data_IF_070529770624
#
_entry.id   IF_070529770624
#
_cell.length_a   1.000
_cell.length_b   1.000
_cell.length_c   1.000
_cell.angle_alpha   90.00
_cell.angle_beta   90.00
_cell.angle_gamma   90.00
#
_symmetry.space_group_name_H-M   'P 1'
#
loop_
_entity.id
_entity.type
_entity.pdbx_description
1 polymer ?
#
# COMPACT_ATOMS: atom_id res chain seq x y z
N UNK A 1 45.26 -28.04 -76.24
CA UNK A 1 44.26 -26.70 -76.17
C UNK A 1 44.27 -26.12 -75.20
N UNK A 2 44.84 -24.44 -74.66
CA UNK A 2 44.15 -23.59 -73.49
C UNK A 2 44.21 -24.20 -71.93
N UNK A 3 45.23 -23.24 -71.33
CA UNK A 3 44.73 -22.10 -70.33
C UNK A 3 43.72 -22.76 -68.89
N UNK A 4 44.16 -22.12 -68.12
CA UNK A 4 44.69 -21.25 -67.38
C UNK A 4 45.00 -21.48 -65.79
N UNK A 5 45.78 -20.66 -65.26
CA UNK A 5 46.46 -20.15 -64.10
C UNK A 5 45.51 -20.59 -62.50
N UNK A 6 45.69 -20.92 -61.59
CA UNK A 6 45.21 -20.24 -60.55
C UNK A 6 46.38 -20.40 -59.45
N UNK A 7 46.84 -18.42 -59.29
CA UNK A 7 47.55 -18.34 -58.38
C UNK A 7 46.63 -18.34 -56.83
N UNK A 8 46.61 -19.28 -55.73
CA UNK A 8 46.43 -18.90 -54.60
C UNK A 8 47.89 -17.92 -53.63
N UNK A 9 47.57 -16.68 -53.61
CA UNK A 9 48.38 -15.75 -53.03
C UNK A 9 47.68 -15.66 -51.75
N UNK A 10 48.63 -16.41 -50.36
CA UNK A 10 48.38 -16.41 -49.22
C UNK A 10 48.75 -14.89 -48.53
N UNK A 11 48.13 -13.34 -48.63
CA UNK A 11 48.69 -12.57 -48.43
C UNK A 11 47.90 -12.46 -46.75
N UNK A 12 48.99 -12.87 -45.87
CA UNK A 12 48.94 -12.55 -44.28
C UNK A 12 49.06 -11.10 -43.86
N UNK A 13 47.80 -10.41 -44.21
CA UNK A 13 47.54 -8.99 -43.62
C UNK A 13 47.12 -9.08 -41.97
N UNK A 14 48.31 -8.78 -41.30
CA UNK A 14 48.03 -7.99 -39.94
C UNK A 14 46.87 -7.30 -40.08
N UNK A 15 45.41 -7.83 -38.87
CA UNK A 15 45.06 -6.78 -38.24
C UNK A 15 45.07 -7.12 -36.59
N UNK A 16 45.74 -6.93 -35.88
CA UNK A 16 45.92 -6.45 -34.20
C UNK A 16 45.18 -5.50 -34.84
N UNK A 17 43.89 -5.40 -34.54
CA UNK A 17 42.85 -4.17 -34.07
C UNK A 17 43.19 -4.44 -32.55
N UNK A 18 43.94 -3.27 -32.16
CA UNK A 18 43.33 -3.05 -30.52
C UNK A 18 42.12 -3.17 -29.99
N UNK A 19 41.76 -4.78 -29.75
CA UNK A 19 40.76 -4.46 -28.78
C UNK A 19 40.58 -3.19 -27.22
N UNK A 20 40.60 -1.96 -27.49
CA UNK A 20 40.06 -1.51 -26.64
C UNK A 20 39.22 -1.59 -26.05
N UNK A 21 39.12 -2.35 -25.03
CA UNK A 21 37.72 -2.55 -24.01
C UNK A 21 37.79 -1.02 -23.57
N UNK A 22 36.65 -0.95 -24.36
CA UNK A 22 36.01 0.57 -23.42
C UNK A 22 35.14 0.26 -22.08
N UNK A 23 36.28 0.11 -20.94
CA UNK A 23 35.60 -0.29 -19.52
C UNK A 23 35.22 0.80 -19.14
N UNK A 24 34.45 2.25 -19.92
CA UNK A 24 33.22 3.10 -19.81
C UNK A 24 31.80 2.99 -19.44
N UNK A 25 31.94 1.71 -19.64
CA UNK A 25 30.70 1.35 -19.32
C UNK A 25 30.09 0.70 -18.01
N UNK A 26 31.27 0.40 -17.32
CA UNK A 26 31.02 0.17 -16.04
C UNK A 26 30.09 1.39 -15.20
N UNK A 27 28.55 0.86 -15.26
CA UNK A 27 27.56 1.88 -14.27
C UNK A 27 28.16 2.25 -12.92
N UNK A 28 28.37 3.32 -12.72
CA UNK A 28 29.15 3.59 -10.99
C UNK A 28 27.90 4.19 -10.31
N UNK A 29 28.52 4.15 -8.72
CA UNK A 29 27.35 5.05 -7.67
C UNK A 29 26.51 4.17 -7.33
N UNK A 30 25.73 4.39 -5.77
CA UNK A 30 24.87 4.16 -4.97
C UNK A 30 23.78 3.60 -5.79
N UNK A 31 22.75 2.73 -6.42
CA UNK A 31 21.85 3.08 -6.39
C UNK A 31 20.37 1.91 -5.72
N UNK A 32 19.42 2.68 -5.06
CA UNK A 32 18.19 2.23 -4.57
C UNK A 32 17.67 1.90 -5.46
N UNK A 33 17.09 0.06 -5.60
CA UNK A 33 16.38 -0.49 -6.81
C UNK A 33 14.13 -0.15 -6.01
N UNK A 34 13.80 0.74 -6.61
CA UNK A 34 12.58 0.19 -5.52
C UNK A 34 11.50 -0.55 -6.45
N UNK A 35 11.25 -0.98 -5.51
CA UNK A 35 10.10 -2.82 -5.54
C UNK A 35 9.22 -2.77 -4.58
N UNK A 36 7.66 -2.73 -5.43
CA UNK A 36 6.30 -2.81 -5.01
C UNK A 36 5.55 -4.61 -5.16
N UNK A 37 6.38 -5.52 -4.77
CA UNK A 37 5.80 -6.72 -4.84
C UNK A 37 5.23 -7.43 -3.74
N UNK A 38 5.66 -6.30 -2.73
CA UNK A 38 4.77 -6.88 -1.40
C UNK A 38 2.73 -6.22 -1.36
N UNK A 39 2.34 -6.96 -2.52
CA UNK A 39 0.94 -6.71 -2.86
C UNK A 39 -0.15 -8.34 -2.96
N UNK A 40 -0.69 -8.43 -3.04
CA UNK A 40 -1.51 -9.18 -2.73
C UNK A 40 -1.60 -10.29 -4.06
N UNK A 41 -1.01 -9.51 -5.30
CA UNK A 41 -0.73 -10.62 -6.61
C UNK A 41 0.56 -10.89 -6.33
N UNK A 42 1.83 -10.66 -5.63
CA UNK A 42 2.95 -10.86 -5.39
C UNK A 42 3.60 -10.65 -6.73
N UNK A 43 3.59 -9.29 -7.50
CA UNK A 43 4.19 -9.42 -8.66
C UNK A 43 4.12 -7.42 -8.50
N UNK A 44 5.66 -7.54 -9.06
CA UNK A 44 5.83 -5.96 -9.48
C UNK A 44 5.05 -4.97 -9.74
N UNK A 45 5.04 -4.03 -9.07
CA UNK A 45 4.04 -3.05 -9.71
C UNK A 45 4.61 -1.60 -8.97
N UNK A 46 5.49 -1.14 -8.79
CA UNK A 46 6.20 -0.05 -8.52
C UNK A 46 5.96 0.78 -9.83
N UNK A 47 6.46 0.69 -11.26
CA UNK A 47 6.22 1.41 -12.09
C UNK A 47 4.79 2.00 -12.61
N UNK A 48 3.66 1.40 -11.72
CA UNK A 48 2.59 1.74 -11.76
C UNK A 48 2.20 2.67 -10.99
N UNK A 49 2.32 2.45 -9.68
CA UNK A 49 1.48 2.86 -8.23
C UNK A 49 2.75 3.65 -7.84
N UNK A 50 4.17 3.56 -7.50
CA UNK A 50 5.11 4.36 -6.92
C UNK A 50 5.24 5.73 -7.91
N UNK A 51 4.71 6.64 -7.65
CA UNK A 51 4.73 7.86 -9.14
C UNK A 51 5.81 8.84 -8.32
N UNK A 52 6.52 9.35 -7.55
CA UNK A 52 7.40 10.14 -6.70
C UNK A 52 7.91 9.23 -4.93
N UNK A 53 9.54 10.32 -4.47
CA UNK A 53 9.51 9.58 -3.71
C UNK A 53 10.05 10.37 -3.23
N UNK A 54 10.63 10.74 -1.62
CA UNK A 54 11.37 11.55 -0.74
C UNK A 54 11.84 10.23 -0.03
N UNK A 55 13.51 10.35 -0.15
CA UNK A 55 14.29 9.33 0.77
C UNK A 55 14.81 10.33 2.04
N UNK A 56 14.93 9.86 3.14
CA UNK A 56 15.37 10.68 4.36
C UNK A 56 16.52 9.57 4.23
N UNK A 57 17.97 10.15 4.23
CA UNK A 57 19.21 9.23 4.58
C UNK A 57 19.42 9.52 6.41
N UNK A 58 19.96 8.91 6.74
CA UNK A 58 20.28 8.83 8.26
C UNK A 58 21.36 8.29 8.64
N UNK A 59 22.34 8.31 9.60
CA UNK A 59 23.65 8.09 9.68
C UNK A 59 23.30 6.56 10.36
N UNK A 60 24.66 5.71 10.76
CA UNK A 60 24.21 4.43 11.91
C UNK A 60 23.40 4.59 13.30
N UNK A 61 24.02 5.64 14.09
CA UNK A 61 23.54 6.24 14.68
C UNK A 61 21.78 6.73 14.65
N UNK A 62 21.22 7.04 13.46
CA UNK A 62 19.86 7.30 13.15
C UNK A 62 20.13 8.26 13.10
N UNK A 63 20.79 9.63 13.15
CA UNK A 63 20.83 10.93 12.84
C UNK A 63 20.50 11.18 11.29
N UNK A 64 19.94 12.90 10.95
CA UNK A 64 19.51 13.08 9.66
C UNK A 64 21.12 13.65 9.76
N UNK A 65 21.17 13.02 7.79
CA UNK A 65 22.10 13.34 7.57
C UNK A 65 21.56 14.46 5.71
N UNK A 66 20.61 13.91 5.37
CA UNK A 66 20.13 14.45 3.96
C UNK A 66 18.50 13.70 4.00
N UNK A 67 18.14 14.97 2.58
CA UNK A 67 16.50 14.35 1.85
C UNK A 67 17.17 14.29 0.35
N UNK A 68 16.08 13.66 -0.07
CA UNK A 68 16.33 13.26 -1.55
C UNK A 68 14.87 13.43 -2.38
N UNK A 69 14.39 14.66 -3.01
CA UNK A 69 12.71 14.35 -3.25
C UNK A 69 13.30 13.75 -5.17
N UNK A 70 12.46 13.20 -5.61
CA UNK A 70 12.61 11.93 -6.61
C UNK A 70 11.49 12.03 -7.48
N UNK A 71 10.86 13.03 -8.90
CA UNK A 71 9.82 13.38 -9.08
C UNK A 71 9.82 12.05 -10.16
N UNK A 72 8.38 11.92 -10.73
CA UNK A 72 8.30 10.41 -11.40
C UNK A 72 8.91 10.76 -12.57
N UNK A 73 8.76 11.84 -13.27
CA UNK A 73 9.56 11.75 -14.37
C UNK A 73 11.59 11.42 -14.24
N UNK A 74 11.75 11.61 -13.23
CA UNK A 74 13.09 10.79 -12.83
C UNK A 74 13.33 9.42 -12.52
N UNK A 75 11.99 9.02 -12.00
CA UNK A 75 11.81 7.60 -11.42
C UNK A 75 11.81 6.40 -12.42
N UNK A 76 10.60 6.93 -13.45
CA UNK A 76 10.80 6.49 -14.97
C UNK A 76 11.61 6.17 -15.78
N UNK A 77 12.33 7.51 -16.04
CA UNK A 77 14.07 7.67 -17.05
C UNK A 77 14.97 6.47 -16.24
N UNK A 78 15.13 6.43 -14.95
CA UNK A 78 15.87 5.10 -14.57
C UNK A 78 15.67 4.10 -13.99
N UNK A 79 14.23 4.03 -14.79
CA UNK A 79 13.08 2.68 -14.22
C UNK A 79 13.25 2.20 -12.75
N UNK A 80 12.84 3.21 -12.15
CA UNK A 80 12.51 3.56 -10.70
C UNK A 80 13.42 2.86 -10.15
N UNK A 81 14.82 3.29 -10.21
CA UNK A 81 15.71 3.20 -9.60
C UNK A 81 16.14 4.67 -9.09
N UNK A 82 16.60 5.04 -7.79
CA UNK A 82 17.19 6.43 -7.42
C UNK A 82 18.73 5.92 -6.99
N UNK A 83 19.21 7.39 -7.95
CA UNK A 83 20.93 7.53 -7.08
C UNK A 83 21.35 8.11 -6.00
N UNK A 84 22.05 7.49 -4.87
CA UNK A 84 22.65 8.14 -4.11
C UNK A 84 23.69 8.70 -4.25
N UNK A 85 23.80 10.19 -4.63
CA UNK A 85 25.51 11.02 -4.38
C UNK A 85 25.40 11.82 -3.13
N UNK A 86 27.27 11.79 -3.54
CA UNK A 86 27.35 13.18 -2.50
C UNK A 86 27.19 12.93 -0.62
N UNK A 87 27.29 11.59 -0.82
CA UNK A 87 27.24 11.46 0.94
C UNK A 87 28.93 10.60 1.21
N UNK A 88 29.54 11.16 1.98
CA UNK A 88 31.31 10.79 2.74
C UNK A 88 30.86 8.96 2.53
N UNK A 89 31.85 8.15 2.78
CA UNK A 89 32.16 6.75 2.95
C UNK A 89 31.57 7.15 4.22
N UNK A 90 30.93 5.35 4.19
CA UNK A 90 30.36 5.59 6.14
C UNK A 90 29.17 4.51 5.73
N UNK A 91 28.34 4.10 7.06
CA UNK A 91 27.08 3.34 6.88
C UNK A 91 26.00 4.50 7.68
N UNK A 92 25.31 3.82 6.32
CA UNK A 92 23.45 5.02 6.30
C UNK A 92 22.22 3.57 6.20
N UNK A 93 21.46 4.50 6.70
CA UNK A 93 19.96 4.08 6.78
C UNK A 93 19.30 4.91 5.94
N UNK A 94 18.20 4.18 4.99
CA UNK A 94 17.56 4.88 3.67
C UNK A 94 15.94 4.64 4.77
N UNK A 95 15.10 6.10 4.73
CA UNK A 95 13.55 5.63 4.69
C UNK A 95 13.13 6.56 3.38
N UNK A 96 11.96 5.48 2.77
CA UNK A 96 11.37 6.06 1.34
C UNK A 96 9.97 5.87 1.54
N UNK A 97 9.58 7.33 1.56
CA UNK A 97 8.24 7.32 1.20
C UNK A 97 7.72 7.77 0.24
N UNK A 98 6.60 7.54 -0.34
CA UNK A 98 5.84 8.07 -1.46
C UNK A 98 4.93 8.41 -1.56
N UNK A 99 4.32 9.29 -2.05
CA UNK A 99 3.02 10.21 -1.53
C UNK A 99 2.74 11.69 -0.21
N UNK A 100 4.03 10.96 0.22
CA UNK A 100 4.15 12.50 1.46
C UNK A 100 4.21 13.66 1.03
N UNK A 101 3.94 13.97 -0.58
CA UNK A 101 3.94 15.58 -0.98
C UNK A 101 2.45 15.84 -0.84
N UNK A 102 2.01 15.23 -0.57
CA UNK A 102 0.14 15.50 -0.84
C UNK A 102 -0.45 16.03 0.43
N UNK A 103 -1.33 17.12 0.41
CA UNK A 103 -1.86 17.93 1.40
C UNK A 103 -2.48 17.26 2.47
N UNK A 104 -2.89 16.05 2.35
CA UNK A 104 -3.69 15.09 3.23
C UNK A 104 -2.50 14.38 4.22
N UNK A 105 -1.22 14.83 4.25
CA UNK A 105 -0.21 14.19 4.90
C UNK A 105 0.74 15.96 5.44
N UNK A 106 1.00 15.18 6.74
CA UNK A 106 2.05 16.46 7.28
C UNK A 106 2.87 15.33 8.28
N UNK A 107 4.46 16.07 7.77
CA UNK A 107 5.46 15.28 8.38
C UNK A 107 6.29 16.51 9.39
N UNK A 108 6.62 15.58 9.97
CA UNK A 108 7.24 16.33 11.73
C UNK A 108 8.47 16.07 11.62
N UNK A 109 9.54 16.54 12.32
CA UNK A 109 10.84 16.27 12.60
C UNK A 109 11.41 15.58 11.09
N UNK A 110 11.49 16.02 10.00
CA UNK A 110 11.96 15.45 9.06
C UNK A 110 13.68 15.75 8.65
N UNK A 111 14.36 16.48 9.47
CA UNK A 111 15.58 17.22 9.52
C UNK A 111 15.59 16.64 11.25
N UNK A 112 15.58 15.69 11.93
CA UNK A 112 15.72 15.11 13.11
C UNK A 112 16.10 14.03 13.13
N UNK A 113 16.25 13.22 14.33
CA UNK A 113 16.94 11.70 14.37
C UNK A 113 15.34 11.16 13.96
N UNK A 114 15.93 10.17 13.61
CA UNK A 114 14.89 8.43 13.37
C UNK A 114 13.46 8.76 14.18
N UNK A 115 13.62 8.58 15.45
CA UNK A 115 13.17 8.45 16.18
C UNK A 115 12.05 9.59 16.78
N UNK A 116 12.01 11.08 16.03
CA UNK A 116 11.49 12.15 16.11
C UNK A 116 10.94 12.53 15.05
N UNK A 117 10.99 11.11 14.01
CA UNK A 117 10.67 11.76 12.36
C UNK A 117 9.16 11.24 12.90
N UNK A 118 8.10 11.79 12.04
CA UNK A 118 6.67 11.22 12.21
C UNK A 118 5.79 11.65 11.22
N UNK A 119 5.23 10.56 10.47
CA UNK A 119 4.02 11.21 9.61
C UNK A 119 2.70 10.93 10.03
N UNK A 120 1.53 12.02 9.86
CA UNK A 120 0.75 11.90 10.33
C UNK A 120 -0.24 12.49 9.25
N UNK A 121 -1.57 12.34 9.54
CA UNK A 121 -2.55 13.05 8.73
C UNK A 121 -2.61 15.06 8.73
N UNK A 122 -2.65 15.48 8.22
CA UNK A 122 -3.06 16.96 8.14
C UNK A 122 -3.94 17.66 8.77
N UNK A 123 -4.49 17.17 8.49
CA UNK A 123 -6.05 17.46 10.00
C UNK A 123 -6.46 16.74 10.85
N UNK A 124 -5.40 16.72 11.88
CA UNK A 124 -6.06 15.88 13.07
C UNK A 124 -7.06 16.58 13.22
N UNK A 125 -7.86 15.84 13.09
CA UNK A 125 -9.71 15.93 13.57
C UNK A 125 -10.12 14.33 13.51
N UNK A 126 -10.79 14.00 14.79
CA UNK A 126 -11.49 12.96 15.07
C UNK A 126 -12.30 12.12 13.73
N UNK A 127 -12.39 13.24 12.44
CA UNK A 127 -12.74 12.58 11.40
C UNK A 127 -12.35 12.79 10.26
N UNK A 128 -12.59 11.80 9.30
CA UNK A 128 -11.76 11.97 7.66
C UNK A 128 -12.77 11.31 7.01
N UNK A 129 -13.38 11.82 5.82
CA UNK A 129 -13.92 11.66 5.30
C UNK A 129 -14.17 11.81 3.32
N UNK A 130 -12.59 11.95 3.48
CA UNK A 130 -11.77 12.22 1.59
C UNK A 130 -11.04 10.77 1.22
N UNK A 131 -11.33 10.72 0.25
CA UNK A 131 -10.56 9.62 -0.41
C UNK A 131 -9.08 10.02 -0.16
N UNK A 132 -8.43 8.97 0.85
CA UNK A 132 -7.09 9.51 0.82
C UNK A 132 -6.02 9.10 -0.67
N UNK A 133 -4.98 10.06 -0.87
CA UNK A 133 -3.95 9.46 -1.51
C UNK A 133 -3.05 8.73 -1.15
N UNK A 134 -2.85 7.42 -2.19
CA UNK A 134 -1.93 6.34 -1.83
C UNK A 134 -0.63 7.39 -1.06
N UNK A 135 0.00 6.45 -0.23
CA UNK A 135 0.72 6.56 0.68
C UNK A 135 1.57 4.77 0.07
N UNK A 136 2.99 5.01 0.00
CA UNK A 136 4.10 3.65 0.33
C UNK A 136 5.05 4.00 1.17
N UNK A 137 5.53 2.96 1.82
CA UNK A 137 6.92 3.17 2.56
C UNK A 137 7.83 2.32 2.38
N UNK A 138 9.26 2.25 2.17
CA UNK A 138 9.76 1.69 2.54
C UNK A 138 10.84 2.08 3.24
N UNK A 139 12.21 0.68 3.88
CA UNK A 139 13.59 1.35 3.89
C UNK A 139 14.81 -0.13 3.40
N UNK A 140 16.10 0.67 3.71
CA UNK A 140 17.18 0.00 3.97
C UNK A 140 17.60 0.14 4.91
N UNK A 141 18.01 -1.19 5.71
CA UNK A 141 18.57 -1.04 7.07
C UNK A 141 20.17 -0.79 6.62
N UNK A 142 21.13 -0.13 8.03
CA UNK A 142 22.10 0.38 7.64
C UNK A 142 22.99 -0.36 6.69
N UNK A 143 23.48 -0.09 5.72
CA UNK A 143 24.46 -0.31 4.57
C UNK A 143 25.69 0.91 4.09
N UNK A 144 26.63 -0.28 4.22
CA UNK A 144 28.14 0.92 3.74
C UNK A 144 27.47 1.44 2.45
N UNK A 145 27.98 2.63 2.51
CA UNK A 145 28.25 3.59 0.93
C UNK A 145 29.72 3.78 0.39
N UNK A 146 29.89 3.50 -0.41
CA UNK A 146 31.21 4.09 -0.91
C UNK A 146 30.82 4.52 -2.32
N UNK A 147 32.25 4.95 -3.04
CA UNK A 147 31.87 5.41 -4.72
C UNK A 147 31.46 3.98 -5.51
N UNK A 148 31.88 2.54 -4.88
CA UNK A 148 31.87 1.64 -6.34
C UNK A 148 30.47 1.48 -6.37
N UNK A 149 30.28 0.80 -7.54
CA UNK A 149 28.46 0.61 -7.90
C UNK A 149 28.11 -0.33 -7.03
N UNK A 150 26.88 -0.03 -6.49
CA UNK A 150 26.29 -1.13 -5.81
C UNK A 150 24.76 -1.01 -6.00
N UNK A 151 23.66 -1.94 -6.25
CA UNK A 151 22.41 -1.66 -6.26
C UNK A 151 21.82 -2.40 -5.04
N UNK A 152 21.12 -1.62 -4.67
CA UNK A 152 19.89 -2.71 -3.03
C UNK A 152 18.61 -2.38 -3.34
N UNK A 153 18.11 -3.26 -2.98
CA UNK A 153 16.63 -3.27 -3.41
C UNK A 153 15.85 -2.66 -1.85
N UNK A 154 15.19 -1.68 -2.32
CA UNK A 154 14.07 -1.29 -1.31
C UNK A 154 12.59 -1.79 -2.04
N UNK A 155 12.12 -2.90 -0.73
CA UNK A 155 11.10 -3.04 -0.80
C UNK A 155 9.77 -1.96 -0.18
N UNK A 156 9.16 -1.70 -0.95
CA UNK A 156 8.16 -0.91 -0.77
C UNK A 156 6.79 -1.16 -0.56
N UNK A 157 6.00 -0.88 0.48
CA UNK A 157 4.74 -1.49 1.17
C UNK A 157 3.47 -0.27 1.10
N UNK A 158 2.20 -0.55 1.01
CA UNK A 158 1.37 0.13 0.74
C UNK A 158 0.59 0.62 2.16
N UNK A 159 -0.03 1.98 2.74
CA UNK A 159 -0.34 2.23 3.89
C UNK A 159 -1.59 2.73 4.08
N UNK A 160 -2.11 3.08 2.59
CA UNK A 160 -3.58 3.45 2.94
C UNK A 160 -4.04 2.07 2.38
N UNK A 161 -5.70 1.93 2.50
CA UNK A 161 -6.35 0.85 2.03
C UNK A 161 -7.61 1.84 2.09
N UNK A 162 -8.60 0.89 1.11
CA UNK A 162 -9.86 1.36 0.64
C UNK A 162 -10.79 0.08 0.94
N UNK A 163 -11.72 0.69 1.45
CA UNK A 163 -13.20 -0.23 1.43
C UNK A 163 -14.07 -0.13 0.70
N UNK A 164 -14.81 -0.93 -0.23
CA UNK A 164 -15.75 -0.36 -0.83
C UNK A 164 -17.01 -1.22 -0.49
N UNK A 165 -17.77 -1.05 0.81
CA UNK A 165 -19.14 -1.71 1.41
C UNK A 165 -20.33 -1.33 0.57
N UNK A 166 -20.86 -2.43 0.76
CA UNK A 166 -22.30 -2.26 0.55
C UNK A 166 -23.47 -3.09 1.37
N UNK A 167 -24.40 -1.69 1.76
CA UNK A 167 -25.16 -2.54 2.77
C UNK A 167 -26.74 -3.42 1.79
N UNK A 168 -27.15 -4.44 2.42
CA UNK A 168 -28.34 -4.71 1.38
C UNK A 168 -29.20 -5.56 2.48
N UNK A 169 -30.72 -5.50 2.16
CA UNK A 169 -31.55 -6.14 3.05
C UNK A 169 -31.82 -7.06 2.02
N UNK A 170 -32.16 -8.34 3.22
CA UNK A 170 -32.62 -9.44 2.28
C UNK A 170 -33.61 -9.90 2.15
N UNK A 171 -34.69 -8.95 0.99
CA UNK A 171 -36.22 -8.47 1.00
C UNK A 171 -36.28 -7.40 -0.08
N UNK A 172 -36.63 -8.08 -1.46
CA UNK A 172 -36.61 -7.24 -2.08
C UNK A 172 -38.29 -6.25 -2.21
N UNK A 173 -38.66 -5.99 -0.98
CA UNK A 173 -39.61 -5.26 -0.62
C UNK A 173 -39.16 -3.93 0.17
N UNK A 174 -37.84 -4.33 0.86
CA UNK A 174 -37.11 -3.27 1.79
C UNK A 174 -36.36 -2.27 0.99
N UNK A 175 -36.88 -1.03 1.12
CA UNK A 175 -35.97 -0.19 0.68
C UNK A 175 -34.99 0.71 1.55
N UNK A 176 -34.01 0.52 0.99
CA UNK A 176 -32.70 1.34 2.01
C UNK A 176 -32.42 2.31 1.54
N UNK A 177 -31.65 3.92 1.56
CA UNK A 177 -31.52 5.23 1.95
C UNK A 177 -29.74 5.04 2.34
N UNK A 178 -29.53 5.75 1.31
CA UNK A 178 -28.17 6.43 1.70
C UNK A 178 -28.22 6.92 3.18
N UNK A 179 -28.96 7.54 3.68
CA UNK A 179 -29.03 8.69 4.96
C UNK A 179 -29.35 7.18 6.01
N UNK A 180 -29.85 6.13 6.02
CA UNK A 180 -30.04 5.45 7.24
C UNK A 180 -29.20 4.99 8.23
N UNK A 181 -27.99 4.88 7.80
CA UNK A 181 -26.86 4.14 8.17
C UNK A 181 -25.64 5.13 8.67
N UNK A 182 -24.99 5.11 9.93
CA UNK A 182 -23.49 5.49 9.50
C UNK A 182 -22.92 4.73 9.45
N UNK A 183 -21.65 4.16 8.56
CA UNK A 183 -20.63 2.96 8.28
C UNK A 183 -19.83 4.08 8.35
N UNK A 184 -18.86 3.44 9.27
CA UNK A 184 -17.24 4.05 9.68
C UNK A 184 -16.89 3.06 10.23
N UNK A 185 -15.08 3.28 10.28
CA UNK A 185 -13.71 2.52 10.83
C UNK A 185 -13.44 3.83 11.64
N UNK A 186 -13.11 2.76 12.92
CA UNK A 186 -12.04 3.97 13.74
C UNK A 186 -11.03 3.47 14.60
N UNK A 187 -9.94 4.35 14.32
CA UNK A 187 -8.87 3.21 14.52
C UNK A 187 -7.87 4.20 15.15
N UNK A 188 -6.64 4.02 15.95
CA UNK A 188 -5.67 5.16 16.42
C UNK A 188 -4.25 4.75 15.30
N UNK A 189 -4.43 5.02 14.06
CA UNK A 189 -3.81 4.76 13.10
C UNK A 189 -3.60 6.16 12.29
N UNK A 190 -3.83 7.35 12.98
CA UNK A 190 -3.29 8.03 12.25
C UNK A 190 -2.26 8.88 12.15
N UNK A 191 -1.07 8.14 12.46
CA UNK A 191 0.42 8.74 12.88
C UNK A 191 1.45 7.50 12.81
N UNK A 192 2.39 7.46 12.31
CA UNK A 192 3.70 6.67 11.93
C UNK A 192 5.05 7.26 12.32
N UNK A 193 5.90 6.51 12.70
CA UNK A 193 7.18 6.87 12.82
C UNK A 193 8.24 6.70 11.50
N UNK A 194 9.10 6.78 11.75
CA UNK A 194 10.52 6.37 10.84
C UNK A 194 10.73 5.15 10.32
N UNK A 195 10.14 4.43 11.45
CA UNK A 195 10.16 2.61 10.84
C UNK A 195 8.43 1.89 10.38
N UNK A 196 7.63 2.99 10.03
CA UNK A 196 6.57 2.97 9.46
C UNK A 196 5.12 2.08 11.27
N UNK A 197 6.16 2.01 12.23
CA UNK A 197 4.79 2.14 13.01
C UNK A 197 3.74 3.24 13.60
N UNK A 198 3.18 2.57 14.13
CA UNK A 198 1.97 3.14 14.63
C UNK A 198 2.37 3.99 16.36
N UNK A 199 2.39 5.23 16.38
CA UNK A 199 2.70 5.72 17.88
C UNK A 199 2.22 6.91 18.63
N UNK A 200 0.74 6.82 17.95
CA UNK A 200 -0.68 8.03 18.39
C UNK A 200 -1.75 6.94 18.72
N UNK A 201 -2.23 7.69 20.03
CA UNK A 201 -2.97 6.90 21.06
C UNK A 201 -4.53 7.75 20.90
N UNK A 202 -4.19 8.91 19.85
CA UNK A 202 -5.59 9.78 18.92
C UNK A 202 -6.26 8.71 18.16
N UNK A 203 -7.61 8.29 17.96
CA UNK A 203 -8.65 7.66 17.24
C UNK A 203 -9.08 8.66 16.55
N UNK A 204 -8.76 8.16 15.09
CA UNK A 204 -9.66 8.56 14.17
C UNK A 204 -11.07 7.93 13.76
N UNK A 205 -11.88 8.46 12.96
CA UNK A 205 -12.82 7.98 12.36
C UNK A 205 -12.55 8.26 10.96
N UNK A 206 -13.06 7.14 9.95
CA UNK A 206 -12.72 7.42 8.37
C UNK A 206 -14.23 7.07 8.26
N UNK A 207 -15.49 8.08 7.52
CA UNK A 207 -15.91 7.79 7.24
C UNK A 207 -16.05 7.96 5.58
N UNK A 208 -17.15 7.46 5.11
CA UNK A 208 -17.40 7.55 3.49
C UNK A 208 -17.34 8.60 2.69
N UNK A 209 -16.51 8.37 2.34
CA UNK A 209 -16.11 9.63 0.32
C UNK A 209 -17.21 10.11 0.01
N UNK A 210 -17.98 7.88 -0.87
CA UNK A 210 -18.72 8.09 -1.76
C UNK A 210 -20.26 7.32 -0.80
N UNK A 211 -21.43 7.99 -1.46
CA UNK A 211 -22.46 7.36 -0.81
C UNK A 211 -23.32 7.52 -1.74
N UNK A 212 -24.45 5.86 -2.50
CA UNK A 212 -25.23 5.44 -3.51
C UNK A 212 -26.11 5.01 -3.48
N UNK A 213 -27.17 5.03 -3.69
CA UNK A 213 -28.41 4.09 -3.88
C UNK A 213 -27.68 3.14 -4.78
N UNK A 214 -27.87 1.65 -4.94
CA UNK A 214 -27.56 1.27 -6.14
C UNK A 214 -28.58 -0.09 -5.97
N UNK A 215 -28.80 -0.78 -7.30
CA UNK A 215 -29.79 -1.40 -7.52
C UNK A 215 -28.81 -2.59 -8.63
N UNK A 216 -28.65 -4.16 -8.50
CA UNK A 216 -27.83 -4.42 -8.88
C UNK A 216 -28.51 -5.95 -8.71
N UNK A 217 -28.41 -7.37 -10.02
CA UNK A 217 -28.44 -8.47 -10.05
C UNK A 217 -27.54 -9.28 -8.83
N UNK A 218 -27.80 -10.04 -7.37
CA UNK A 218 -26.66 -10.70 -6.93
C UNK A 218 -27.31 -12.34 -7.52
N UNK A 219 -26.13 -12.79 -8.13
CA UNK A 219 -26.77 -14.19 -8.29
C UNK A 219 -26.68 -15.35 -7.36
N UNK A 220 -27.29 -14.82 -6.53
CA UNK A 220 -27.93 -16.13 -5.16
C UNK A 220 -29.36 -15.59 -4.51
N UNK A 221 -29.11 -14.26 -5.06
CA UNK A 221 -30.73 -13.46 -3.98
C UNK A 221 -30.89 -12.72 -5.11
N UNK A 222 -30.81 -12.69 -6.46
CA UNK A 222 -31.36 -11.94 -7.95
C UNK A 222 -31.11 -10.39 -7.39
N UNK A 223 -32.54 -9.72 -7.69
CA UNK A 223 -31.93 -8.39 -8.05
C UNK A 223 -32.23 -7.58 -6.65
N UNK A 224 -31.09 -6.92 -6.28
CA UNK A 224 -31.15 -5.95 -5.02
C UNK A 224 -31.09 -4.74 -4.92
N UNK A 225 -31.46 -3.98 -4.03
CA UNK A 225 -31.47 -2.46 -3.69
C UNK A 225 -30.51 -2.31 -2.63
N UNK A 226 -29.35 -1.42 -2.72
CA UNK A 226 -28.37 -1.71 -1.45
C UNK A 226 -28.10 0.17 -1.33
N UNK A 227 -27.29 0.23 -0.65
CA UNK A 227 -26.52 1.39 -0.54
C UNK A 227 -25.08 1.19 -0.48
N UNK A 228 -23.90 1.86 -1.32
CA UNK A 228 -22.78 1.39 -1.29
C UNK A 228 -22.50 2.76 -0.67
N UNK A 229 -20.90 2.40 0.22
CA UNK A 229 -20.03 3.18 0.46
C UNK A 229 -18.97 3.34 0.40
N UNK A 230 -17.81 4.03 0.13
CA UNK A 230 -16.42 3.79 -0.21
C UNK A 230 -15.89 5.18 0.96
N UNK A 231 -14.86 4.12 1.84
CA UNK A 231 -14.18 4.47 2.62
C UNK A 231 -12.91 4.28 2.52
N UNK A 232 -12.11 5.35 2.99
CA UNK A 232 -10.19 5.26 2.95
C UNK A 232 -10.00 5.52 4.73
N UNK A 233 -8.79 4.20 4.87
CA UNK A 233 -8.08 4.53 6.08
C UNK A 233 -6.74 3.94 6.05
N UNK A 234 -5.86 4.37 6.94
CA UNK A 234 -4.94 4.41 6.82
C UNK A 234 -4.28 2.38 7.20
N UNK A 235 -2.91 2.39 7.78
CA UNK A 235 -2.15 1.04 7.75
C UNK A 235 -3.11 0.44 8.52
N UNK A 236 -3.56 -1.23 8.75
CA UNK A 236 -4.26 -1.66 9.26
C UNK A 236 -3.15 -2.62 10.21
N UNK A 237 -3.27 -2.71 11.24
CA UNK A 237 -2.14 -3.68 12.22
C UNK A 237 -2.71 -4.65 12.99
N UNK A 238 -2.26 -5.57 13.04
CA UNK A 238 -2.46 -6.89 14.12
C UNK A 238 -2.77 -6.49 15.78
N UNK A 239 -1.65 -5.23 16.03
CA UNK A 239 -1.33 -5.26 17.58
C UNK A 239 -2.03 -4.03 17.73
N UNK A 240 -3.27 -3.27 16.47
CA UNK A 240 -4.15 -2.21 17.02
C UNK A 240 -5.30 -2.43 16.71
N UNK A 241 -6.67 -2.11 17.79
CA UNK A 241 -8.03 -2.09 17.74
C UNK A 241 -8.40 -0.89 16.21
N UNK A 242 -9.18 -1.61 15.44
CA UNK A 242 -9.48 -0.56 13.91
C UNK A 242 -10.54 -1.60 13.89
N UNK A 243 -12.00 -0.70 13.74
CA UNK A 243 -13.17 -1.58 13.82
C UNK A 243 -13.88 -0.53 13.27
N UNK A 244 -14.44 -1.92 12.58
CA UNK A 244 -15.64 -1.36 11.19
C UNK A 244 -16.83 -1.54 11.89
N UNK A 245 -17.67 -0.14 11.79
CA UNK A 245 -19.10 -0.03 12.96
C UNK A 245 -19.85 0.16 11.52
N UNK A 246 -21.08 -0.08 11.93
CA UNK A 246 -22.31 0.10 10.58
C UNK A 246 -23.19 0.55 12.49
N UNK A 247 -23.77 1.44 12.07
CA UNK A 247 -25.13 1.99 13.01
C UNK A 247 -26.18 2.82 12.75
N UNK A 248 -27.56 2.39 12.36
CA UNK A 248 -28.60 3.13 12.59
C UNK A 248 -28.48 4.70 12.57
N UNK A 249 -28.69 5.47 11.76
CA UNK A 249 -29.18 6.66 11.68
C UNK A 249 -29.33 7.79 12.71
N UNK A 250 -30.69 6.55 12.70
CA UNK A 250 -32.42 7.68 13.31
C UNK A 250 -32.20 7.12 14.63
N UNK A 251 -31.18 5.93 15.29
CA UNK A 251 -31.58 5.35 16.83
C UNK A 251 -30.14 5.47 16.93
N UNK A 252 -29.23 5.84 16.57
CA UNK A 252 -27.60 4.98 17.14
C UNK A 252 -27.94 3.54 17.68
N UNK A 253 -27.94 2.68 16.89
CA UNK A 253 -28.08 1.49 17.23
C UNK A 253 -26.96 0.92 16.38
N UNK A 254 -26.30 0.25 17.07
CA UNK A 254 -25.35 -1.03 16.46
C UNK A 254 -25.77 -1.99 15.63
N UNK A 255 -25.92 -1.88 14.37
CA UNK A 255 -25.88 -3.04 13.60
C UNK A 255 -25.03 -4.07 13.42
N UNK A 256 -24.06 -3.66 13.67
CA UNK A 256 -22.49 -4.42 13.22
C UNK A 256 -21.39 -3.27 13.69
N UNK A 257 -20.36 -4.18 14.25
CA UNK A 257 -19.11 -3.79 15.16
C UNK A 257 -18.11 -4.71 15.31
N UNK A 258 -17.35 -5.01 14.60
CA UNK A 258 -16.42 -5.86 14.58
C UNK A 258 -14.73 -5.20 14.67
N UNK A 259 -13.56 -5.67 15.11
CA UNK A 259 -12.42 -5.22 14.76
C UNK A 259 -11.95 -5.74 13.55
N UNK A 260 -11.66 -4.97 12.77
CA UNK A 260 -11.16 -5.92 11.39
C UNK A 260 -9.63 -6.39 11.16
N UNK A 261 -8.51 -6.08 12.67
CA UNK A 261 -7.52 -7.01 12.11
C UNK A 261 -7.86 -8.44 12.67
N UNK A 262 -8.62 -8.51 13.80
CA UNK A 262 -8.76 -9.83 14.18
C UNK A 262 -9.59 -10.91 13.73
N UNK A 263 -10.36 -10.06 13.10
CA UNK A 263 -11.74 -11.10 12.04
C UNK A 263 -11.76 -11.07 10.47
N UNK A 264 -11.37 -9.71 10.17
CA UNK A 264 -11.04 -9.82 8.55
C UNK A 264 -9.81 -10.25 8.26
N UNK A 265 -9.05 -9.46 9.19
CA UNK A 265 -7.57 -9.86 9.07
C UNK A 265 -7.13 -11.76 9.07
N UNK A 266 -7.62 -11.84 10.16
CA UNK A 266 -7.50 -13.25 10.38
C UNK A 266 -8.02 -14.16 9.02
N UNK A 267 -9.00 -14.40 9.13
CA UNK A 267 -9.88 -14.84 8.00
C UNK A 267 -9.62 -14.68 6.82
N UNK A 268 -8.93 -13.81 6.45
CA UNK A 268 -8.54 -13.10 5.04
C UNK A 268 -7.18 -14.44 4.58
N UNK A 269 -6.31 -13.95 5.67
CA UNK A 269 -5.34 -15.16 5.57
C UNK A 269 -5.67 -16.64 5.51
N UNK A 270 -6.66 -17.14 5.03
CA UNK A 270 -7.16 -18.45 5.02
C UNK A 270 -7.34 -18.77 3.20
N UNK A 271 -7.97 -17.27 3.11
CA UNK A 271 -8.59 -17.14 1.66
C UNK A 271 -7.53 -15.96 0.68
N UNK A 272 -6.04 -16.77 0.63
CA UNK A 272 -5.28 -16.19 -0.61
C UNK A 272 -4.83 -17.09 -1.20
N UNK A 273 -4.35 -16.29 -2.68
CA UNK A 273 -3.69 -18.11 -3.35
C UNK A 273 -2.18 -17.72 -3.61
N UNK A 274 -1.36 -17.15 -3.06
CA UNK A 274 -0.29 -17.38 -2.63
C UNK A 274 0.64 -18.86 -2.43
N UNK A 275 -0.12 -19.80 -2.86
CA UNK A 275 0.34 -21.06 -2.42
C UNK A 275 1.47 -21.14 -0.78
N UNK A 276 1.17 -20.01 -0.38
CA UNK A 276 1.77 -20.35 1.32
C UNK A 276 0.84 -19.70 2.50
N UNK A 277 1.00 -19.97 3.82
CA UNK A 277 0.09 -18.93 4.72
C UNK A 277 0.71 -18.11 5.28
N UNK A 278 -0.03 -16.82 5.35
CA UNK A 278 0.58 -15.36 5.75
C UNK A 278 0.14 -15.17 6.70
N UNK A 279 0.80 -14.56 7.66
CA UNK A 279 0.67 -14.00 8.76
C UNK A 279 -0.23 -12.87 8.45
N UNK A 280 -0.98 -12.83 10.14
CA UNK A 280 -2.16 -11.58 9.68
C UNK A 280 -1.45 -10.30 9.40
N UNK A 281 -0.83 -9.73 9.95
CA UNK A 281 0.31 -8.61 9.67
C UNK A 281 0.45 -8.48 8.09
N UNK A 282 1.28 -9.57 7.61
CA UNK A 282 1.54 -9.61 6.49
C UNK A 282 0.27 -9.40 5.41
N UNK A 283 -0.69 -10.34 5.81
CA UNK A 283 -2.04 -9.92 4.79
C UNK A 283 -2.79 -8.84 4.88
N UNK A 284 -2.46 -7.90 6.07
CA UNK A 284 -3.03 -6.93 5.89
C UNK A 284 -2.24 -5.71 5.42
N UNK A 285 -1.36 -5.58 5.51
CA UNK A 285 -0.27 -5.06 4.19
C UNK A 285 -0.20 -5.10 3.14
N UNK A 286 -0.37 -6.42 2.95
CA UNK A 286 -0.51 -6.83 0.93
C UNK A 286 -2.06 -6.52 0.52
N UNK A 287 -2.84 -6.40 1.09
CA UNK A 287 -4.23 -6.38 1.17
C UNK A 287 -4.83 -4.96 0.91
N UNK A 288 -4.85 -4.33 0.23
CA UNK A 288 -5.21 -2.60 0.17
C UNK A 288 -6.28 -2.19 -0.12
N UNK A 289 -7.08 -3.58 -0.91
CA UNK A 289 -8.58 -3.07 -1.36
C UNK A 289 -9.39 -4.06 -0.91
N UNK A 290 -10.74 -3.53 0.10
CA UNK A 290 -11.66 -4.76 0.18
C UNK A 290 -12.97 -4.68 0.10
N UNK A 291 -13.76 -5.00 -0.50
CA UNK A 291 -15.29 -5.40 -0.99
C UNK A 291 -15.91 -5.83 0.07
N UNK A 292 -16.89 -5.28 1.11
CA UNK A 292 -17.42 -5.91 1.75
C UNK A 292 -18.81 -5.44 1.70
N UNK A 293 -19.47 -6.51 1.90
CA UNK A 293 -21.40 -6.64 1.65
C UNK A 293 -21.90 -7.26 2.89
N UNK A 294 -23.03 -6.33 3.78
CA UNK A 294 -23.50 -6.53 4.66
C UNK A 294 -25.05 -7.10 4.18
N UNK A 295 -25.08 -8.13 4.32
CA UNK A 295 -27.08 -8.51 3.84
C UNK A 295 -27.59 -8.40 5.21
N UNK A 296 -28.29 -7.28 5.58
CA UNK A 296 -29.34 -7.43 6.70
C UNK A 296 -30.49 -7.95 6.33
N UNK A 297 -30.92 -8.53 7.66
CA UNK A 297 -32.65 -8.46 7.82
C UNK A 297 -33.52 -7.74 7.14
N UNK A 298 -34.91 -8.15 6.62
CA UNK A 298 -36.14 -7.25 6.17
C UNK A 298 -36.08 -5.91 7.13
N UNK A 299 -36.03 -6.36 8.36
CA UNK A 299 -36.46 -5.13 9.11
C UNK A 299 -34.46 -4.21 8.77
N UNK A 300 -33.59 -4.65 8.52
CA UNK A 300 -32.66 -3.94 8.96
C UNK A 300 -32.07 -3.72 9.93
N UNK A 301 -32.26 -4.49 11.02
CA UNK A 301 -31.75 -4.74 12.53
C UNK A 301 -30.61 -5.52 12.92
N UNK A 302 -30.67 -6.76 11.84
CA UNK A 302 -29.34 -7.90 12.30
C UNK A 302 -28.78 -7.76 11.03
N UNK A 303 -27.43 -7.93 11.08
CA UNK A 303 -26.55 -8.94 10.07
C UNK A 303 -27.01 -10.21 10.03
N UNK A 304 -27.01 -10.68 8.51
CA UNK A 304 -27.36 -11.93 8.65
C UNK A 304 -26.32 -12.84 7.79
N UNK A 305 -25.56 -11.80 7.23
CA UNK A 305 -24.66 -12.46 6.57
C UNK A 305 -23.25 -11.64 6.06
N UNK A 306 -22.28 -11.46 6.69
CA UNK A 306 -21.07 -10.74 5.55
C UNK A 306 -20.51 -11.34 4.65
N UNK A 307 -20.22 -11.00 3.43
CA UNK A 307 -19.19 -11.23 2.42
C UNK A 307 -17.69 -10.17 2.43
N UNK A 308 -16.83 -10.92 2.50
CA UNK A 308 -15.55 -9.85 2.41
C UNK A 308 -14.74 -10.41 1.16
N UNK A 309 -14.20 -9.74 0.57
CA UNK A 309 -13.64 -9.92 -1.09
C UNK A 309 -14.69 -11.30 -1.45
N UNK A 310 -13.81 -12.31 -1.61
CA UNK A 310 -14.68 -13.96 -2.03
C UNK A 310 -14.94 -14.52 -0.94
N UNK A 311 -15.33 -14.22 0.11
CA UNK A 311 -15.80 -15.25 1.00
C UNK A 311 -16.43 -14.24 2.18
N UNK A 312 -17.16 -15.64 2.59
CA UNK A 312 -18.83 -15.61 3.35
C UNK A 312 -18.55 -15.43 4.66
N UNK A 313 -19.20 -15.02 5.03
CA UNK A 313 -19.42 -15.55 7.13
C UNK A 313 -20.50 -15.33 7.21
N UNK A 314 -21.64 -16.32 7.60
CA UNK A 314 -22.89 -16.28 8.22
C UNK A 314 -23.35 -15.97 9.58
N UNK A 315 -23.71 -15.20 10.26
CA UNK A 315 -24.00 -14.80 11.32
C UNK A 315 -24.94 -15.75 11.58
N UNK A 316 -24.73 -16.51 12.76
CA UNK A 316 -25.97 -17.49 13.04
C UNK A 316 -26.43 -16.62 14.95
N UNK A 317 -27.83 -17.08 15.35
CA UNK A 317 -28.48 -15.64 15.89
C UNK A 317 -28.27 -15.69 17.14
N UNK A 318 -26.61 -16.10 17.65
CA UNK A 318 -26.25 -15.48 18.76
C UNK A 318 -24.46 -14.59 18.45
N UNK A 319 -24.51 -13.84 17.50
CA UNK A 319 -23.06 -13.15 17.36
C UNK A 319 -23.81 -11.34 17.64
N UNK A 320 -23.76 -11.26 18.91
CA UNK A 320 -23.72 -9.71 19.25
C UNK A 320 -21.51 -9.72 19.33
N UNK A 321 -21.75 -9.71 17.93
CA UNK A 321 -20.11 -9.38 17.61
C UNK A 321 -20.09 -7.78 18.34
#
# INVERSE_FOLDING_TARGET
>A
MKQICSILCILLITSCTWVEDDYDDCPYGFWLNLHYTYNIMDVEAAPEYISEVTVYIYDADGNYVSRLDVPQSALKANGHRVRIEGLPEGDYQFVVWSGIGNSAYAVSGDRSTMNQFSLSLAQPGSSVSSCLPDLYYGNLQTVHFDDSYKEHHVYMMKNTNQLACLVVPMSDDTTVNPDDFDLRVVSANGTMDAYNMLISDNTMTYEPFVRNAVTFDDAYYGKLNGVSFNISTLRLMEDHDCRLILEKKDTGETVFNISFPEYIGMIGTLYTNLGRQLTVQEYLDRQDFYTIVFYLSSDLDQLIQLRVNSWRLRAKNHLKL
#
